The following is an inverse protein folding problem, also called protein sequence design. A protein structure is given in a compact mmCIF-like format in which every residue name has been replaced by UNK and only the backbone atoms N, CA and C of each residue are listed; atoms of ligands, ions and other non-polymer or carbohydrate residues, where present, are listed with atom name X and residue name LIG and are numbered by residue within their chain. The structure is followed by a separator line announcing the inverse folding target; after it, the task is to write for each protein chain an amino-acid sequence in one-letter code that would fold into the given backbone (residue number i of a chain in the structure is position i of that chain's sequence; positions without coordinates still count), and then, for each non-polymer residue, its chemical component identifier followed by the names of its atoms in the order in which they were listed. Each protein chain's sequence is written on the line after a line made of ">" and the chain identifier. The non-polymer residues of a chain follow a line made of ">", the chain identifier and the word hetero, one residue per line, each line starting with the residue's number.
data_IF_884461338989
#
_entry.id   IF_884461338989
#
_cell.length_a   1.000
_cell.length_b   1.000
_cell.length_c   1.000
_cell.angle_alpha   90.00
_cell.angle_beta   90.00
_cell.angle_gamma   90.00
#
_symmetry.space_group_name_H-M   'P 1'
#
loop_
_entity.id
_entity.type
_entity.pdbx_description
1 polymer ?
#
# COMPACT_ATOMS: atom_id res chain seq x y z
N UNK A 1 -6.71 14.92 -0.59
CA UNK A 1 -7.23 14.08 -1.68
C UNK A 1 -6.38 12.72 -1.48
N UNK A 2 -6.77 11.78 -1.80
CA UNK A 2 -5.96 10.46 -1.31
C UNK A 2 -4.38 10.54 -1.93
N UNK A 3 -3.19 10.09 -1.61
CA UNK A 3 -2.71 9.64 -1.91
C UNK A 3 -2.04 8.24 -2.42
N UNK A 4 -1.02 8.05 -3.09
CA UNK A 4 -1.07 6.23 -3.93
C UNK A 4 0.64 6.84 -3.74
N UNK A 5 1.14 5.44 -3.64
CA UNK A 5 2.66 5.05 -3.43
C UNK A 5 3.00 3.89 -4.51
N UNK A 6 3.71 3.82 -5.01
CA UNK A 6 3.77 2.04 -5.25
C UNK A 6 5.37 1.66 -5.78
N UNK A 7 6.38 0.10 -5.76
CA UNK A 7 7.27 0.27 -6.78
C UNK A 7 6.80 -1.27 -6.93
N UNK A 8 8.18 -1.09 -8.45
CA UNK A 8 7.98 -2.79 -9.40
C UNK A 8 9.29 -2.82 -9.21
N UNK A 9 9.69 -4.03 -8.40
CA UNK A 9 10.74 -4.79 -8.27
C UNK A 9 11.31 -5.41 -9.12
N UNK A 10 12.73 -4.96 -9.58
CA UNK A 10 13.15 -5.76 -10.88
C UNK A 10 13.26 -7.24 -11.00
N UNK A 11 13.54 -8.21 -11.89
CA UNK A 11 13.65 -9.26 -12.33
C UNK A 11 14.23 -10.03 -10.66
N UNK A 12 13.95 -10.92 -10.41
CA UNK A 12 14.27 -11.35 -9.11
C UNK A 12 14.32 -10.79 -7.39
N UNK A 13 13.91 -9.69 -7.72
CA UNK A 13 13.49 -8.81 -6.51
C UNK A 13 12.43 -8.47 -6.32
N UNK A 14 12.29 -8.40 -4.65
CA UNK A 14 10.76 -8.27 -3.96
C UNK A 14 10.63 -6.58 -3.54
N UNK A 15 9.85 -6.11 -3.41
CA UNK A 15 9.00 -4.85 -2.23
C UNK A 15 9.65 -4.92 -1.51
N UNK A 16 10.40 -4.45 -0.68
CA UNK A 16 10.88 -3.79 0.32
C UNK A 16 9.59 -3.26 0.92
N UNK A 17 8.98 -3.67 2.07
CA UNK A 17 8.02 -2.98 2.58
C UNK A 17 8.71 -2.27 3.64
N UNK A 18 9.67 -1.97 3.90
CA UNK A 18 10.29 -0.45 4.69
C UNK A 18 10.51 0.64 3.91
N UNK A 19 10.83 0.51 2.57
CA UNK A 19 10.86 0.88 1.02
C UNK A 19 9.48 1.93 0.86
N UNK A 20 8.62 1.09 0.68
CA UNK A 20 6.71 1.44 0.30
C UNK A 20 6.51 2.49 1.21
N UNK A 21 6.39 1.85 2.70
CA UNK A 21 6.45 2.42 3.85
C UNK A 21 7.15 4.18 4.01
N UNK A 22 8.24 4.48 3.69
CA UNK A 22 9.06 5.69 3.42
C UNK A 22 7.94 6.49 2.34
N UNK A 23 7.97 5.80 1.23
CA UNK A 23 6.78 6.53 0.25
C UNK A 23 5.35 6.75 0.55
N UNK A 24 4.73 5.95 1.01
CA UNK A 24 3.60 6.21 1.76
C UNK A 24 3.65 7.21 2.73
N UNK A 25 4.68 6.98 3.65
CA UNK A 25 4.23 8.43 4.51
C UNK A 25 5.17 9.98 3.76
N UNK A 26 5.95 9.60 3.08
CA UNK A 26 6.33 10.93 2.42
C UNK A 26 5.02 11.80 2.20
N UNK A 27 3.95 10.76 1.64
CA UNK A 27 2.76 11.52 1.11
C UNK A 27 1.16 11.69 2.16
N UNK A 28 1.74 11.17 3.21
CA UNK A 28 0.46 11.52 4.09
C UNK A 28 -0.27 12.51 4.57
N UNK A 29 0.03 13.50 4.35
CA UNK A 29 -0.51 14.79 3.99
C UNK A 29 -1.26 15.03 3.03
N UNK A 30 -1.46 13.84 2.07
CA UNK A 30 -2.55 13.92 1.25
C UNK A 30 -4.16 12.95 2.05
N UNK A 31 -3.56 12.22 3.09
CA UNK A 31 -4.66 11.08 3.11
C UNK A 31 -4.67 11.04 4.98
N UNK A 32 -4.45 11.36 5.61
CA UNK A 32 -4.22 11.41 7.08
C UNK A 32 -5.14 10.44 7.67
N UNK A 33 -6.32 10.42 7.24
CA UNK A 33 -7.24 9.76 7.78
C UNK A 33 -7.10 8.03 8.42
N UNK A 34 -6.31 7.35 7.25
CA UNK A 34 -6.30 5.77 6.82
C UNK A 34 -5.07 5.81 5.90
N UNK A 35 -4.58 4.29 6.25
CA UNK A 35 -3.83 3.86 5.38
C UNK A 35 -3.91 2.25 4.70
N UNK A 36 -3.93 2.02 3.63
CA UNK A 36 -3.23 0.63 3.93
C UNK A 36 -2.29 0.19 2.55
N UNK A 37 -1.89 -1.46 2.57
CA UNK A 37 -0.99 -1.81 1.32
C UNK A 37 -1.51 -3.01 0.47
N UNK A 38 -0.77 -3.49 -0.69
CA UNK A 38 -0.99 -4.88 -1.20
C UNK A 38 -0.09 -4.97 -1.98
N UNK A 39 0.10 -6.16 -2.08
CA UNK A 39 1.46 -6.46 -3.07
C UNK A 39 1.05 -7.78 -4.05
N UNK A 40 1.51 -7.51 -5.00
CA UNK A 40 1.15 -8.58 -6.24
C UNK A 40 2.10 -9.58 -6.60
N UNK A 41 2.23 -10.82 -6.44
CA UNK A 41 2.92 -11.81 -6.90
C UNK A 41 2.65 -12.82 -8.32
N UNK A 42 3.36 -13.22 -8.95
CA UNK A 42 2.99 -14.41 -10.20
C UNK A 42 2.36 -15.43 -9.79
N UNK A 43 2.42 -15.79 -8.47
CA UNK A 43 2.19 -17.15 -7.69
C UNK A 43 0.93 -17.06 -7.08
N UNK A 44 0.68 -15.75 -6.49
CA UNK A 44 -0.34 -15.74 -5.82
C UNK A 44 -1.39 -14.52 -5.77
N UNK A 45 -0.71 -13.78 -6.90
CA UNK A 45 -1.75 -12.64 -7.29
C UNK A 45 -1.97 -11.87 -6.40
N UNK A 46 -3.10 -11.02 -6.41
CA UNK A 46 -3.11 -9.32 -5.64
C UNK A 46 -3.38 -10.13 -3.97
N UNK A 47 -2.38 -9.56 -2.95
CA UNK A 47 -2.56 -10.13 -1.49
C UNK A 47 -3.03 -8.48 -0.45
N UNK A 48 -3.99 -8.14 -0.36
CA UNK A 48 -3.86 -6.98 0.65
C UNK A 48 -3.91 -7.13 2.04
N UNK A 49 -3.43 -5.85 2.54
CA UNK A 49 -2.95 -5.85 4.11
C UNK A 49 -3.33 -3.80 4.39
N UNK A 50 -3.05 -4.18 6.56
CA UNK A 50 -3.89 -3.31 6.67
C UNK A 50 -2.84 -2.01 6.35
N UNK A 51 -1.76 -2.08 6.36
CA UNK A 51 -0.99 -1.30 5.97
C UNK A 51 0.42 -1.77 5.42
N UNK A 52 1.79 -1.38 5.06
CA UNK A 52 2.76 -1.57 4.55
C UNK A 52 3.73 -2.86 5.60
N UNK A 53 3.35 -2.31 6.31
CA UNK A 53 4.25 -3.69 7.29
C UNK A 53 3.68 -5.49 7.46
N UNK A 54 2.18 -5.11 7.12
CA UNK A 54 2.00 -6.10 6.71
C UNK A 54 1.81 -6.61 5.68
N UNK A 55 2.40 -6.31 4.67
CA UNK A 55 2.66 -6.82 3.19
C UNK A 55 3.26 -8.27 3.56
N UNK A 56 2.17 -9.00 2.00
CA UNK A 56 3.29 -10.62 2.23
C UNK A 56 4.28 -10.70 1.57
N UNK A 57 5.66 -11.29 2.35
CA UNK A 57 6.65 -11.27 1.42
C UNK A 57 6.59 -11.56 0.10
N UNK A 58 7.66 -11.49 -0.72
CA UNK A 58 7.32 -12.04 -2.34
C UNK A 58 6.87 -11.16 -3.33
N UNK A 59 5.98 -10.28 -2.91
CA UNK A 59 5.22 -9.53 -4.04
C UNK A 59 6.40 -8.82 -4.93
N UNK A 60 5.91 -8.74 -5.91
CA UNK A 60 7.27 -7.76 -7.45
C UNK A 60 6.44 -6.89 -7.21
N UNK A 61 5.16 -6.53 -7.08
CA UNK A 61 4.64 -4.99 -6.78
C UNK A 61 4.43 -5.06 -5.64
N UNK A 62 4.28 -3.61 -5.34
CA UNK A 62 3.78 -2.95 -3.57
C UNK A 62 3.04 -1.82 -4.37
N UNK A 63 1.72 -1.71 -3.48
CA UNK A 63 1.10 -0.49 -3.75
C UNK A 63 0.65 -0.02 -1.66
N UNK A 64 0.61 1.53 -1.94
CA UNK A 64 0.58 2.17 -0.85
C UNK A 64 -0.95 2.62 -1.06
N UNK A 65 -1.69 3.24 -0.25
CA UNK A 65 -2.54 3.82 -0.14
C UNK A 65 -2.53 5.45 0.96
N UNK A 66 -3.05 5.94 0.88
CA UNK A 66 -3.10 7.56 1.83
C UNK A 66 -4.91 7.53 1.94
N UNK A 67 -5.56 7.85 2.51
CA UNK A 67 -7.27 7.60 2.65
C UNK A 67 -7.32 9.44 3.25
N UNK A 68 -8.16 10.01 2.81
CA UNK A 68 -8.65 11.62 2.98
C UNK A 68 -9.95 10.79 2.71
N UNK A 69 -10.80 10.76 4.07
CA UNK A 69 -12.33 9.94 4.41
C UNK A 69 -13.30 10.89 4.05
N UNK A 70 -13.79 10.73 2.75
CA UNK A 70 -15.35 12.21 3.01
C UNK A 70 -16.56 11.43 2.33
N UNK A 71 -16.59 10.15 1.64
CA UNK A 71 -17.33 9.66 1.36
C UNK A 71 -17.14 7.38 1.92
N UNK A 72 -18.38 7.10 2.68
CA UNK A 72 -18.15 6.03 3.74
C UNK A 72 -17.07 5.68 4.42
N UNK A 73 -17.42 6.67 5.84
CA UNK A 73 -16.00 7.33 6.54
C UNK A 73 -15.98 6.35 7.53
N UNK A 74 -16.24 5.57 7.63
CA UNK A 74 -16.36 4.32 8.24
C UNK A 74 -15.47 2.94 8.02
N UNK A 75 -14.80 2.43 8.81
CA UNK A 75 -13.99 1.30 8.25
C UNK A 75 -14.45 0.51 7.06
N UNK A 76 -15.51 -0.08 6.62
CA UNK A 76 -16.18 -0.08 5.39
C UNK A 76 -15.23 0.56 4.44
N UNK A 77 -14.73 1.66 4.51
CA UNK A 77 -14.23 2.47 3.04
C UNK A 77 -12.50 2.31 3.22
N UNK A 78 -12.37 1.68 4.29
CA UNK A 78 -10.58 1.04 4.02
C UNK A 78 -10.42 0.76 2.69
N UNK A 79 -8.96 1.28 2.12
CA UNK A 79 -7.92 0.77 0.68
C UNK A 79 -6.98 0.60 1.24
N UNK A 80 -5.98 -0.04 0.54
CA UNK A 80 -6.56 -0.07 -0.83
C UNK A 80 -7.26 -1.62 -1.13
#
# INVERSE_FOLDING_TARGET
>A
MCGIAGIIADKGRTVDPTELARLSAAIAHRGPDDQGACSWSAEAGLSPAGDCAGLTPGGRVGFAHRRLSIIDTGPGGHQP
#
